data_IF_306977744701
#
_entry.id   IF_306977744701
#
_cell.length_a   1.000
_cell.length_b   1.000
_cell.length_c   1.000
_cell.angle_alpha   90.00
_cell.angle_beta   90.00
_cell.angle_gamma   90.00
#
_symmetry.space_group_name_H-M   'P 1'
#
loop_
_entity.id
_entity.type
_entity.pdbx_description
1 polymer ?
#
# COMPACT_ATOMS: atom_id res chain seq x y z
N UNK A 1 3.94 -9.97 -4.34
CA UNK A 1 4.73 -8.41 -4.32
C UNK A 1 5.04 -8.49 -2.68
N UNK A 2 3.95 -7.91 -2.10
CA UNK A 2 4.58 -7.51 -1.03
C UNK A 2 5.06 -8.36 0.04
N UNK A 3 4.49 -9.44 0.32
CA UNK A 3 5.53 -10.73 0.23
C UNK A 3 6.69 -11.09 0.47
N UNK A 4 7.27 -10.70 -0.64
CA UNK A 4 8.52 -10.98 -1.14
C UNK A 4 9.25 -9.65 -0.71
N UNK A 5 8.98 -8.61 -0.52
CA UNK A 5 9.93 -7.57 -0.23
C UNK A 5 9.47 -7.32 1.64
N UNK A 6 8.81 -7.62 2.02
CA UNK A 6 8.39 -6.85 3.27
C UNK A 6 8.12 -8.27 4.64
N UNK A 7 8.17 -9.14 4.15
CA UNK A 7 8.06 -10.39 4.78
C UNK A 7 9.31 -10.37 5.71
N UNK A 8 10.57 -10.41 5.33
CA UNK A 8 11.73 -10.52 5.72
C UNK A 8 11.74 -9.12 7.16
N UNK A 9 11.11 -8.26 7.03
CA UNK A 9 10.90 -7.41 8.20
C UNK A 9 10.10 -7.86 9.15
N UNK A 10 9.12 -8.74 8.98
CA UNK A 10 7.93 -9.12 9.92
C UNK A 10 8.98 -9.42 11.82
N UNK A 11 9.54 -10.49 11.01
CA UNK A 11 10.08 -11.05 11.99
C UNK A 11 9.41 -11.91 12.82
N UNK A 12 9.41 -12.00 14.54
CA UNK A 12 8.43 -13.18 15.03
C UNK A 12 7.57 -12.61 16.09
N UNK A 13 6.48 -11.09 15.85
CA UNK A 13 5.74 -10.83 16.26
C UNK A 13 4.89 -11.13 17.37
N UNK A 14 5.07 -10.96 18.58
CA UNK A 14 3.75 -11.38 19.22
C UNK A 14 2.30 -10.10 19.34
N UNK A 15 2.40 -9.16 18.87
CA UNK A 15 1.34 -8.42 18.59
C UNK A 15 2.02 -7.58 17.39
N UNK A 16 0.49 -7.47 16.37
CA UNK A 16 0.66 -6.89 15.25
C UNK A 16 -0.38 -6.16 14.89
N UNK A 17 -0.38 -5.23 14.39
CA UNK A 17 -1.59 -4.31 13.83
C UNK A 17 -1.61 -4.29 12.22
N UNK A 18 -2.63 -4.80 11.90
CA UNK A 18 -2.77 -4.58 10.39
C UNK A 18 -4.08 -3.43 9.98
N UNK A 19 -3.36 -2.21 9.59
CA UNK A 19 -4.49 -1.03 9.59
C UNK A 19 -4.82 -1.02 8.00
N UNK A 20 -6.31 -0.74 7.61
CA UNK A 20 -6.69 -0.60 6.10
C UNK A 20 -6.93 -2.50 5.73
N UNK A 21 -7.40 -3.36 6.62
CA UNK A 21 -6.97 -4.49 6.58
C UNK A 21 -8.03 -5.19 5.79
N UNK A 22 -9.73 -4.26 5.36
CA UNK A 22 -10.35 -4.46 4.92
C UNK A 22 -10.91 -6.80 4.71
N UNK A 23 -11.30 -7.21 3.93
CA UNK A 23 -11.48 -8.13 4.07
C UNK A 23 -10.30 -9.59 3.62
N UNK A 24 -8.72 -8.89 3.17
CA UNK A 24 -7.69 -8.86 3.44
C UNK A 24 -7.00 -10.41 2.94
N UNK A 25 -7.46 -11.07 1.77
CA UNK A 25 -6.85 -12.16 1.15
C UNK A 25 -4.78 -11.83 1.03
N UNK A 26 -4.17 -10.65 0.36
CA UNK A 26 -4.02 -9.85 0.21
C UNK A 26 -2.61 -9.98 0.83
N UNK A 27 -3.21 -9.99 2.55
CA UNK A 27 -1.93 -9.63 3.84
C UNK A 27 -2.33 -10.96 5.03
N UNK A 28 -2.71 -11.92 4.08
CA UNK A 28 -2.75 -13.55 5.13
C UNK A 28 -1.47 -13.95 5.17
N UNK A 29 -0.20 -13.03 4.90
CA UNK A 29 1.32 -13.71 5.31
C UNK A 29 1.81 -13.04 6.58
N UNK A 30 0.83 -12.25 7.00
CA UNK A 30 0.96 -11.60 8.24
C UNK A 30 0.50 -11.90 9.47
N UNK A 31 1.24 -12.97 10.43
CA UNK A 31 0.54 -13.26 11.64
C UNK A 31 1.49 -13.52 12.84
N UNK A 32 0.78 -13.06 13.61
CA UNK A 32 1.22 -12.80 15.12
C UNK A 32 0.44 -13.91 15.92
N UNK A 33 0.63 -14.24 17.20
CA UNK A 33 -0.76 -14.79 17.83
C UNK A 33 -1.09 -13.90 18.54
N UNK A 34 -1.56 -12.23 18.44
CA UNK A 34 -2.09 -11.51 18.89
C UNK A 34 -2.12 -10.03 17.33
N UNK A 35 -2.96 -10.86 16.23
CA UNK A 35 -3.05 -10.12 15.11
C UNK A 35 -4.34 -9.34 15.26
N UNK A 36 -4.21 -7.61 15.51
CA UNK A 36 -5.69 -6.95 15.33
C UNK A 36 -5.51 -6.62 13.79
N UNK A 37 -6.66 -6.39 13.61
CA UNK A 37 -6.90 -5.70 12.00
C UNK A 37 -8.08 -4.60 12.26
N UNK A 38 -7.54 -3.28 11.85
CA UNK A 38 -8.25 -2.01 12.05
C UNK A 38 -8.65 -1.72 10.45
N UNK A 39 -10.03 -1.33 10.47
CA UNK A 39 -10.59 -0.28 8.82
C UNK A 39 -11.56 0.64 8.92
N UNK A 40 -11.78 1.32 8.45
CA UNK A 40 -12.98 2.29 8.69
C UNK A 40 -14.07 1.70 8.32
N UNK A 41 -13.81 0.58 7.36
CA UNK A 41 -15.48 -0.15 6.99
C UNK A 41 -15.36 -1.48 7.25
N UNK A 42 -16.70 -1.37 8.48
CA UNK A 42 -16.77 -2.37 9.11
C UNK A 42 -17.22 -4.00 8.52
N UNK A 43 -17.37 -3.92 7.17
CA UNK A 43 -18.14 -4.85 5.96
C UNK A 43 -16.58 -6.24 6.08
N UNK A 44 -15.61 -5.63 6.15
CA UNK A 44 -14.53 -6.78 5.92
C UNK A 44 -14.07 -7.16 7.23
N UNK A 45 -14.25 -6.47 8.30
CA UNK A 45 -13.78 -7.02 9.54
C UNK A 45 -14.14 -8.18 9.98
N UNK A 46 -13.49 -9.20 10.55
CA UNK A 46 -13.76 -10.40 11.11
C UNK A 46 -13.42 -10.09 12.41
N UNK A 47 -14.49 -10.41 13.59
CA UNK A 47 -14.30 -10.79 15.05
C UNK A 47 -13.36 -12.05 15.22
N UNK A 48 -12.60 -12.27 16.52
CA UNK A 48 -13.20 -11.25 17.85
C UNK A 48 -11.59 -10.05 17.31
N UNK A 49 -11.15 -10.01 16.40
CA UNK A 49 -9.67 -9.20 16.43
C UNK A 49 -10.30 -8.09 14.95
N UNK A 50 -11.35 -7.75 14.45
CA UNK A 50 -11.73 -6.55 13.75
C UNK A 50 -12.19 -5.67 14.76
N UNK A 51 -11.31 -4.44 14.44
CA UNK A 51 -11.68 -3.20 14.95
C UNK A 51 -11.87 -2.01 13.94
N UNK A 52 -13.47 -1.50 14.05
CA UNK A 52 -13.71 -0.35 13.54
C UNK A 52 -13.10 1.10 13.83
N UNK A 53 -12.42 1.89 13.01
CA UNK A 53 -11.50 2.93 13.49
C UNK A 53 -10.98 3.76 12.26
N UNK A 54 -10.37 4.78 12.55
CA UNK A 54 -9.87 5.38 11.68
C UNK A 54 -8.14 5.80 12.02
N UNK A 55 -7.22 5.62 11.16
CA UNK A 55 -5.52 5.38 11.41
C UNK A 55 -5.29 6.53 11.92
N UNK A 56 -6.15 7.62 11.55
CA UNK A 56 -5.54 9.36 12.09
C UNK A 56 -6.25 9.74 13.70
N UNK A 57 -6.59 8.49 14.32
CA UNK A 57 -7.03 8.74 15.65
C UNK A 57 -7.05 6.79 15.95
N UNK A 58 -5.41 6.15 16.43
CA UNK A 58 -5.79 4.57 16.42
C UNK A 58 -6.39 4.59 17.91
N UNK A 59 -7.34 3.57 18.22
CA UNK A 59 -8.03 3.42 19.16
C UNK A 59 -6.91 2.26 20.33
N UNK A 60 -5.71 2.86 20.13
CA UNK A 60 -5.12 1.79 20.93
C UNK A 60 -4.00 3.15 21.91
N UNK A 61 -2.94 2.16 22.90
CA UNK A 61 -2.13 2.70 23.88
C UNK A 61 -1.06 3.07 22.77
N UNK A 62 -0.22 4.02 23.48
CA UNK A 62 1.26 3.89 22.64
C UNK A 62 2.19 2.75 23.05
N UNK A 63 2.81 2.21 21.99
CA UNK A 63 3.90 1.21 22.07
C UNK A 63 2.83 -0.19 22.55
N UNK A 64 1.85 -0.48 21.67
CA UNK A 64 1.19 -1.35 22.03
C UNK A 64 1.15 -2.35 20.92
N UNK A 65 2.19 -2.40 19.72
CA UNK A 65 2.46 -3.36 18.91
C UNK A 65 3.94 -3.35 18.29
N UNK A 66 4.57 -4.26 18.27
CA UNK A 66 5.45 -4.81 17.81
C UNK A 66 5.97 -4.48 16.09
N UNK A 67 4.61 -4.77 15.40
CA UNK A 67 4.60 -4.74 13.68
C UNK A 67 3.19 -3.97 13.55
N UNK A 68 3.27 -3.21 12.76
CA UNK A 68 2.46 -2.46 12.15
C UNK A 68 2.63 -2.12 10.33
N UNK A 69 1.02 -3.40 9.62
CA UNK A 69 1.29 -2.94 8.47
C UNK A 69 0.11 -2.34 8.05
N UNK A 70 0.48 -1.23 7.31
CA UNK A 70 -0.57 -0.26 6.38
C UNK A 70 -0.37 -0.31 4.94
N UNK A 71 -1.06 -0.65 4.19
CA UNK A 71 -0.79 -0.95 2.79
C UNK A 71 -2.00 -0.96 2.00
N UNK A 72 -1.70 0.73 1.32
CA UNK A 72 -2.59 1.14 0.72
C UNK A 72 -3.56 1.94 1.65
N UNK A 73 -2.99 2.83 2.26
CA UNK A 73 -3.79 3.45 3.59
C UNK A 73 -3.57 4.93 3.35
N UNK A 74 -2.44 5.16 3.58
CA UNK A 74 -1.26 6.39 4.21
C UNK A 74 -2.43 7.53 2.74
N UNK A 75 -2.19 7.22 1.57
CA UNK A 75 -2.83 8.31 0.59
C UNK A 75 -4.22 8.54 0.48
N UNK A 76 -5.10 7.63 1.52
CA UNK A 76 -6.59 7.92 1.96
C UNK A 76 -6.58 9.20 3.29
N UNK A 77 -5.20 9.32 3.81
CA UNK A 77 -5.01 9.96 4.77
C UNK A 77 -4.88 11.77 4.35
N UNK A 78 -5.81 12.77 4.71
CA UNK A 78 -5.24 14.14 4.72
C UNK A 78 -5.46 14.79 6.03
N UNK A 79 -4.66 15.40 6.96
CA UNK A 79 -3.25 14.88 6.40
C UNK A 79 -2.45 13.88 6.89
N UNK A 80 -1.89 13.33 6.03
CA UNK A 80 -0.65 12.17 5.90
C UNK A 80 0.51 12.39 7.63
N UNK A 81 1.07 13.22 8.06
CA UNK A 81 1.41 13.03 8.74
C UNK A 81 0.89 12.81 10.38
N UNK A 82 -0.57 13.10 10.31
CA UNK A 82 -1.27 12.41 11.50
C UNK A 82 -1.48 11.02 11.55
N UNK A 83 -1.79 10.11 10.22
CA UNK A 83 -2.02 8.64 10.56
C UNK A 83 -0.13 8.63 10.49
N UNK A 84 0.57 9.19 9.99
CA UNK A 84 2.19 8.38 10.04
C UNK A 84 2.26 8.62 11.75
N UNK A 85 2.39 9.62 12.54
CA UNK A 85 2.17 9.85 13.63
C UNK A 85 1.84 9.12 14.70
N UNK A 86 0.11 8.71 14.43
CA UNK A 86 -0.65 7.45 15.51
C UNK A 86 0.22 6.42 14.76
N UNK A 87 0.80 5.67 13.78
CA UNK A 87 1.29 4.36 13.18
C UNK A 87 2.74 4.59 14.19
N UNK A 88 3.40 5.51 14.20
CA UNK A 88 4.41 5.86 15.23
C UNK A 88 4.47 5.56 16.60
N UNK A 89 3.00 6.64 16.76
CA UNK A 89 2.48 6.40 18.43
C UNK A 89 2.34 4.90 19.26
N UNK A 90 1.52 4.20 18.37
CA UNK A 90 1.11 2.67 18.67
C UNK A 90 2.57 1.35 18.73
N UNK A 91 3.17 1.68 17.64
CA UNK A 91 4.24 1.12 17.70
C UNK A 91 5.28 1.57 19.13
N UNK A 92 6.23 0.16 19.40
CA UNK A 92 6.40 0.41 20.21
C UNK A 92 8.46 0.83 20.16
N UNK A 93 9.59 1.26 20.87
CA UNK A 93 10.72 1.78 20.21
C UNK A 93 11.74 0.77 19.80
N UNK A 94 11.83 0.38 18.43
CA UNK A 94 12.28 -0.56 17.28
C UNK A 94 11.63 -1.33 16.81
N UNK A 95 10.14 -1.14 17.02
CA UNK A 95 8.91 -1.86 16.25
C UNK A 95 8.91 -1.49 14.55
N UNK A 96 8.25 -2.42 13.85
CA UNK A 96 8.64 -2.26 12.56
C UNK A 96 7.43 -1.86 11.51
N UNK A 97 6.93 -0.69 11.09
CA UNK A 97 6.66 -0.49 9.67
C UNK A 97 6.63 -0.89 8.67
N UNK A 98 5.57 -1.60 8.08
CA UNK A 98 5.47 -1.85 7.12
C UNK A 98 4.54 -1.36 6.13
N UNK A 99 4.91 -0.60 4.97
CA UNK A 99 4.11 -0.12 4.27
C UNK A 99 4.25 -0.27 3.05
N UNK A 100 2.82 -0.35 1.54
CA UNK A 100 2.86 0.45 0.44
C UNK A 100 1.40 1.57 0.52
N UNK A 101 2.22 2.32 -0.44
CA UNK A 101 1.57 3.52 -1.41
C UNK A 101 1.54 3.13 -3.03
N UNK A 102 0.46 3.66 -4.08
CA UNK A 102 0.46 4.14 -5.03
C UNK A 102 1.70 4.92 -5.69
N UNK A 103 2.25 4.84 -6.62
CA UNK A 103 3.31 5.60 -6.90
C UNK A 103 2.96 6.48 -7.89
N UNK A 104 3.71 7.64 -8.20
CA UNK A 104 3.99 8.77 -9.05
C UNK A 104 2.04 9.49 -9.33
N UNK A 105 2.17 10.75 -9.06
CA UNK A 105 1.03 11.76 -8.98
C UNK A 105 0.87 12.32 -10.60
N UNK A 106 1.79 11.83 -11.49
CA UNK A 106 1.30 11.79 -13.21
C UNK A 106 0.25 10.69 -13.07
N UNK A 107 0.29 9.31 -12.60
CA UNK A 107 -0.60 8.48 -12.98
C UNK A 107 -2.16 8.48 -12.24
N UNK A 108 -2.02 9.90 -11.80
CA UNK A 108 -3.43 10.29 -11.02
C UNK A 108 -4.85 9.79 -12.26
N UNK A 109 -5.80 9.36 -11.64
CA UNK A 109 -6.92 9.31 -12.36
C UNK A 109 -8.01 8.92 -11.84
N UNK A 110 -9.18 8.74 -12.72
CA UNK A 110 -10.34 8.89 -11.91
C UNK A 110 -11.06 7.59 -11.08
N UNK A 111 -9.61 6.38 -11.52
CA UNK A 111 -9.94 5.39 -10.45
C UNK A 111 -9.43 5.77 -8.71
N UNK A 112 -8.42 6.87 -8.57
CA UNK A 112 -7.85 7.61 -7.81
C UNK A 112 -9.09 8.43 -6.74
N UNK A 113 -9.90 9.27 -7.13
CA UNK A 113 -11.14 9.80 -7.35
C UNK A 113 -12.01 9.24 -6.59
N UNK A 114 -11.79 8.13 -7.28
CA UNK A 114 -13.17 7.30 -6.59
C UNK A 114 -12.89 6.53 -5.37
N UNK A 115 -11.51 5.85 -5.48
CA UNK A 115 -11.33 5.49 -4.06
C UNK A 115 -10.69 6.45 -2.96
N UNK A 116 -10.69 7.83 -3.23
CA UNK A 116 -10.79 8.70 -2.09
C UNK A 116 -9.29 9.21 -1.85
N UNK A 117 -8.55 8.41 -2.83
CA UNK A 117 -7.17 9.20 -2.71
C UNK A 117 -7.27 10.52 -2.68
N UNK A 118 -6.12 11.33 -1.93
CA UNK A 118 -5.27 12.38 -2.13
C UNK A 118 -4.39 12.43 -2.34
N UNK A 119 -3.52 11.43 -3.13
CA UNK A 119 -2.22 11.62 -3.22
C UNK A 119 -1.29 10.70 -3.37
N UNK A 120 -0.56 10.49 -4.72
CA UNK A 120 0.35 9.19 -4.87
C UNK A 120 1.75 9.42 -4.50
N UNK A 121 2.73 8.59 -4.36
CA UNK A 121 4.10 8.93 -3.94
C UNK A 121 5.21 8.66 -4.93
N UNK A 122 6.14 9.42 -4.82
CA UNK A 122 7.28 8.54 -5.33
C UNK A 122 8.33 8.33 -4.58
N UNK A 123 9.18 7.18 -4.07
CA UNK A 123 10.07 6.68 -3.29
C UNK A 123 11.15 7.44 -2.48
N UNK A 124 11.19 8.68 -2.89
CA UNK A 124 11.86 9.59 -2.06
C UNK A 124 10.95 10.36 -1.32
N UNK A 125 9.77 10.45 -1.24
CA UNK A 125 8.70 10.96 -0.80
C UNK A 125 8.43 10.43 0.44
N UNK A 126 7.98 9.17 -0.05
CA UNK A 126 7.57 8.02 0.82
C UNK A 126 8.36 7.64 1.78
N UNK A 127 9.65 7.70 1.44
CA UNK A 127 10.90 7.68 2.50
C UNK A 127 10.67 9.56 3.15
N UNK A 128 11.15 10.39 2.96
CA UNK A 128 10.94 11.36 3.64
C UNK A 128 9.53 11.46 4.33
N UNK A 129 8.46 11.16 4.25
CA UNK A 129 6.88 11.73 5.03
C UNK A 129 7.20 10.33 6.56
N UNK A 130 7.62 9.14 5.80
CA UNK A 130 8.09 8.22 7.13
C UNK A 130 9.31 8.83 7.89
N UNK A 131 10.45 8.92 7.10
CA UNK A 131 11.66 9.29 8.21
C UNK A 131 10.77 10.53 9.15
N UNK A 132 9.91 11.36 8.79
CA UNK A 132 9.40 12.30 9.50
C UNK A 132 8.93 12.15 10.59
N UNK A 133 7.98 11.41 10.69
CA UNK A 133 7.43 10.78 11.65
C UNK A 133 8.10 9.70 12.43
N UNK A 134 9.69 10.11 12.90
CA UNK A 134 10.36 9.56 13.30
C UNK A 134 10.64 7.59 13.16
N UNK A 135 11.10 7.08 11.67
CA UNK A 135 11.21 5.90 11.62
C UNK A 135 12.52 6.13 10.94
N UNK A 136 13.56 4.74 10.97
CA UNK A 136 14.86 4.61 9.88
C UNK A 136 13.95 3.51 8.58
N UNK A 137 14.20 4.11 7.85
CA UNK A 137 13.64 3.34 6.30
C UNK A 137 14.82 2.19 6.25
N UNK A 138 14.66 1.10 6.50
CA UNK A 138 15.97 -0.13 5.95
C UNK A 138 15.59 -0.79 5.16
N UNK A 139 14.07 -0.28 4.27
CA UNK A 139 14.32 -0.52 2.94
C UNK A 139 12.84 0.01 1.85
N UNK A 140 13.45 0.59 0.87
CA UNK A 140 12.47 1.32 0.02
C UNK A 140 12.94 0.73 -1.16
N UNK A 141 11.63 0.42 -1.91
CA UNK A 141 11.73 0.01 -3.23
C UNK A 141 10.38 -0.21 -4.29
N UNK A 142 10.25 0.28 -5.44
CA UNK A 142 8.98 -0.08 -6.06
C UNK A 142 8.75 -1.44 -6.58
N UNK A 143 7.25 -1.86 -7.03
CA UNK A 143 6.80 -2.92 -7.67
C UNK A 143 6.44 -2.89 -8.72
N UNK A 144 5.59 -3.66 -9.24
CA UNK A 144 5.65 -4.28 -10.13
C UNK A 144 6.11 -3.24 -11.48
N UNK A 145 7.39 -3.35 -11.60
CA UNK A 145 8.43 -3.05 -12.81
C UNK A 145 7.61 -3.51 -14.18
N UNK A 146 7.37 -5.11 -14.39
CA UNK A 146 7.19 -5.28 -15.15
C UNK A 146 6.65 -5.21 -16.41
N UNK A 147 5.19 -5.22 -15.53
CA UNK A 147 3.71 -4.22 -16.16
C UNK A 147 4.05 -2.71 -15.88
N UNK A 148 4.51 -1.89 -15.40
CA UNK A 148 4.80 -0.81 -15.54
C UNK A 148 5.06 0.05 -16.34
N UNK A 149 5.61 -0.54 -17.95
CA UNK A 149 5.42 0.17 -19.18
C UNK A 149 4.24 0.03 -19.90
N UNK A 150 3.22 -1.08 -19.70
CA UNK A 150 1.85 -0.49 -20.03
C UNK A 150 1.34 0.21 -19.31
N UNK A 151 1.03 0.22 -18.24
CA UNK A 151 0.37 0.60 -17.28
C UNK A 151 0.80 2.28 -17.62
N UNK A 152 1.93 2.52 -17.94
CA UNK A 152 2.38 3.69 -18.23
C UNK A 152 1.83 4.85 -19.64
N UNK A 153 1.78 3.75 -20.53
CA UNK A 153 1.44 3.54 -21.96
C UNK A 153 0.24 3.92 -21.97
N UNK A 154 -0.62 3.25 -21.40
CA UNK A 154 -2.25 3.33 -20.83
C UNK A 154 -2.68 4.90 -20.26
N UNK A 155 -1.83 5.10 -18.94
CA UNK A 155 -1.73 6.61 -18.61
C UNK A 155 -1.83 7.87 -19.33
N UNK A 156 -0.77 7.60 -20.09
CA UNK A 156 -0.51 8.67 -21.13
C UNK A 156 -1.08 9.20 -22.28
N UNK A 157 -1.82 7.68 -23.58
CA UNK A 157 -2.83 7.58 -23.87
C UNK A 157 -4.29 8.33 -23.62
N UNK A 158 -4.31 7.32 -21.93
CA UNK A 158 -5.60 8.99 -21.88
C UNK A 158 -5.62 10.00 -21.55
N UNK A 159 -4.52 10.49 -20.65
CA UNK A 159 -4.63 11.70 -20.72
C UNK A 159 -3.80 12.64 -22.31
N UNK A 160 -3.75 11.83 -23.25
CA UNK A 160 -3.62 12.91 -24.67
C UNK A 160 -4.97 12.43 -24.97
N UNK A 161 -6.02 11.24 -24.95
CA UNK A 161 -7.50 11.52 -25.19
C UNK A 161 -8.19 12.50 -24.48
N UNK A 162 -8.23 12.57 -23.15
CA UNK A 162 -8.72 13.77 -22.24
C UNK A 162 -8.20 15.41 -22.66
N UNK A 163 -7.09 15.48 -22.68
CA UNK A 163 -6.43 16.69 -23.77
C UNK A 163 -7.75 16.74 -24.86
N UNK A 164 -7.13 16.26 -25.88
CA UNK A 164 -8.17 16.75 -26.76
C UNK A 164 -9.78 16.14 -27.34
N UNK A 165 -10.34 15.84 -26.06
CA UNK A 165 -11.91 15.73 -25.78
C UNK A 165 -12.35 14.53 -26.60
N UNK A 166 -11.61 13.48 -26.55
CA UNK A 166 -11.51 12.70 -27.10
C UNK A 166 -11.86 11.39 -26.26
N UNK A 167 -11.68 11.69 -24.75
CA UNK A 167 -12.06 11.07 -23.57
C UNK A 167 -13.77 11.04 -23.20
N UNK A 168 -14.54 10.05 -22.96
CA UNK A 168 -15.73 9.85 -22.64
C UNK A 168 -15.72 10.72 -20.92
N UNK A 169 -16.60 10.75 -20.52
CA UNK A 169 -16.75 11.57 -19.49
C UNK A 169 -16.04 10.00 -18.42
N UNK A 170 -15.00 10.34 -17.71
CA UNK A 170 -15.05 9.67 -16.45
C UNK A 170 -16.11 9.16 -15.64
N UNK A 171 -16.72 8.47 -15.71
CA UNK A 171 -17.81 8.13 -14.73
C UNK A 171 -17.24 7.65 -13.29
N UNK A 172 -18.39 7.64 -12.25
CA UNK A 172 -17.69 7.38 -10.86
C UNK A 172 -17.29 5.84 -11.43
N UNK A 173 -16.29 4.88 -11.08
CA UNK A 173 -15.87 3.56 -11.77
C UNK A 173 -16.28 3.51 -10.29
N UNK A 174 -17.55 2.76 -11.07
CA UNK A 174 -18.59 1.50 -9.69
C UNK A 174 -17.16 0.52 -9.61
N UNK A 175 -17.05 0.09 -8.22
CA UNK A 175 -16.53 -0.35 -7.69
C UNK A 175 -15.79 -1.66 -8.90
N UNK A 176 -14.43 -1.30 -8.56
CA UNK A 176 -13.36 -2.40 -9.33
C UNK A 176 -13.98 -3.86 -9.56
N UNK A 177 -15.03 -3.57 -10.75
CA UNK A 177 -14.87 -4.58 -12.10
C UNK A 177 -14.02 -4.44 -13.03
N UNK A 178 -12.86 -5.43 -12.46
CA UNK A 178 -11.72 -5.41 -13.50
C UNK A 178 -11.90 -6.10 -14.24
N UNK A 179 -11.92 -5.46 -15.64
CA UNK A 179 -12.67 -6.46 -17.22
C UNK A 179 -12.16 -7.65 -17.49
N UNK A 180 -12.44 -8.57 -17.27
CA UNK A 180 -12.51 -9.85 -17.25
C UNK A 180 -10.86 -10.15 -18.22
N UNK A 181 -9.91 -10.18 -17.85
CA UNK A 181 -8.64 -10.58 -18.71
C UNK A 181 -8.60 -11.72 -19.62
N UNK A 182 -7.84 -11.67 -20.59
CA UNK A 182 -8.22 -13.27 -21.65
C UNK A 182 -7.54 -13.67 -20.96
N UNK A 183 -7.54 -14.68 -20.65
CA UNK A 183 -6.05 -15.88 -19.72
C UNK A 183 -4.67 -16.08 -20.24
N UNK A 184 -4.98 -16.09 -21.85
CA UNK A 184 -3.45 -16.13 -22.14
C UNK A 184 -3.16 -14.61 -21.49
N UNK A 185 -3.83 -13.40 -21.58
CA UNK A 185 -2.82 -12.09 -20.64
C UNK A 185 -2.97 -12.01 -19.14
N UNK A 186 -3.41 -12.73 -18.80
CA UNK A 186 -3.37 -13.01 -17.17
C UNK A 186 -2.32 -13.98 -17.17
N UNK A 187 -1.74 -14.83 -17.95
CA UNK A 187 -1.01 -15.66 -17.93
C UNK A 187 0.40 -14.95 -17.87
N UNK A 188 0.47 -14.31 -19.31
CA UNK A 188 1.63 -13.61 -19.30
C UNK A 188 1.95 -12.31 -18.13
N UNK A 189 1.16 -11.38 -17.66
CA UNK A 189 0.92 -10.71 -16.41
C UNK A 189 1.45 -11.58 -15.00
N UNK A 190 0.99 -12.68 -15.22
CA UNK A 190 1.24 -13.72 -13.68
C UNK A 190 2.99 -13.87 -13.70
N UNK A 191 3.02 -14.45 -15.13
CA UNK A 191 4.77 -14.27 -15.49
C UNK A 191 5.76 -13.16 -15.26
N UNK A 192 5.16 -11.77 -15.79
CA UNK A 192 5.92 -10.85 -15.50
C UNK A 192 6.20 -10.70 -14.39
N UNK A 193 4.62 -10.73 -13.00
CA UNK A 193 5.12 -10.53 -11.91
C UNK A 193 5.68 -11.26 -10.81
N UNK A 194 6.06 -12.70 -11.59
CA UNK A 194 7.21 -13.67 -11.06
C UNK A 194 8.11 -13.31 -11.30
N UNK A 195 8.31 -12.72 -12.56
CA UNK A 195 9.89 -11.92 -13.11
C UNK A 195 10.52 -10.88 -11.93
N UNK A 196 9.51 -9.95 -11.63
CA UNK A 196 9.48 -8.92 -10.58
C UNK A 196 9.78 -9.21 -9.38
N UNK A 197 9.18 -10.45 -8.61
CA UNK A 197 9.43 -11.00 -7.55
C UNK A 197 10.31 -11.59 -7.31
N UNK A 198 11.18 -12.38 -8.79
CA UNK A 198 12.04 -12.95 -8.36
C UNK A 198 13.66 -11.77 -7.96
N UNK A 199 13.18 -10.85 -8.70
CA UNK A 199 14.25 -9.68 -8.75
C UNK A 199 14.44 -8.93 -7.59
N UNK A 200 13.26 -8.95 -6.81
CA UNK A 200 12.86 -8.09 -5.59
C UNK A 200 13.41 -8.64 -4.94
N UNK A 201 13.50 -10.46 -4.54
CA UNK A 201 13.90 -11.19 -3.65
C UNK A 201 15.71 -10.68 -3.66
N UNK A 202 16.63 -10.06 -4.63
CA UNK A 202 17.54 -9.87 -4.96
C UNK A 202 18.55 -8.54 -4.55
N UNK A 203 17.39 -7.35 -5.28
CA UNK A 203 17.21 -6.09 -5.69
C UNK A 203 16.49 -5.53 -5.26
N UNK A 204 16.65 -3.93 -5.19
CA UNK A 204 15.72 -2.68 -4.88
C UNK A 204 15.40 -2.71 -6.36
N UNK A 205 14.13 -2.42 -7.21
CA UNK A 205 13.34 -1.87 -8.30
C UNK A 205 13.64 -0.44 -8.51
N UNK A 206 14.07 0.01 -10.02
CA UNK A 206 13.83 1.54 -9.99
C UNK A 206 12.99 2.41 -9.56
N UNK A 207 11.53 1.54 -10.72
CA UNK A 207 10.19 1.80 -11.06
C UNK A 207 9.45 1.50 -10.63
N UNK A 208 8.17 1.41 -10.83
CA UNK A 208 6.89 0.80 -10.63
C UNK A 208 5.59 1.36 -10.12
N UNK A 209 4.55 0.88 -10.21
CA UNK A 209 3.56 1.29 -9.99
C UNK A 209 2.88 1.62 -8.34
N UNK A 210 3.96 1.02 -7.57
CA UNK A 210 3.50 1.04 -6.19
C UNK A 210 5.13 1.36 -5.78
N UNK A 211 5.09 1.91 -4.40
CA UNK A 211 5.89 2.20 -3.34
C UNK A 211 6.33 0.84 -2.34
N UNK A 212 6.77 0.41 -2.05
CA UNK A 212 7.26 -0.90 -0.99
C UNK A 212 7.91 -0.41 0.45
N UNK A 213 8.21 -0.11 1.69
CA UNK A 213 8.78 0.20 2.84
C UNK A 213 8.46 -0.84 3.34
N UNK A 214 9.77 -0.57 4.29
CA UNK A 214 9.74 -1.18 6.09
C UNK A 214 10.82 -0.55 6.42
N UNK A 215 10.17 -0.03 8.12
CA UNK A 215 11.05 0.92 8.84
C UNK A 215 11.18 0.35 10.10
N UNK A 216 11.87 1.12 10.72
CA UNK A 216 12.04 1.09 12.43
C UNK A 216 12.08 1.76 13.08
N UNK A 217 11.17 2.03 13.94
CA UNK A 217 10.70 3.18 14.91
C UNK A 217 11.56 3.47 15.85
N UNK A 218 12.19 5.07 16.05
CA UNK A 218 14.00 5.40 16.60
C UNK A 218 13.50 5.32 18.03
#
# INVERSE_FOLDING_TARGET
MLRTVLEPYVGSPQRLLDVGSADGPSVGWLSAPHKVSLDLDPRGLRPPAGICGSVLALPFADASFEVVGAFDVVEHCDPEDVALDELARVLEPGGRLLLSVPAYQWAWSGHDVANGHHRRYTRPRAVAAVERAGFDVVRATYGFTAVFPAFAAERALRGVQHRFGLGGPEGPADVVDLPPVRPGIEKALLGLCRLDRRALARRDLPFGSSVFLAAVKR
#
